data_IF_548598821622
#
_entry.id   IF_548598821622
#
_cell.length_a   1.000
_cell.length_b   1.000
_cell.length_c   1.000
_cell.angle_alpha   90.00
_cell.angle_beta   90.00
_cell.angle_gamma   90.00
#
_symmetry.space_group_name_H-M   'P 1'
#
loop_
_entity.id
_entity.type
_entity.pdbx_description
1 polymer ?
#
# COMPACT_ATOMS: atom_id res chain seq x y z
N UNK A 1 13.46 -4.25 7.42
CA UNK A 1 14.36 -3.28 6.25
C UNK A 1 13.30 -2.51 6.41
N UNK A 2 13.98 -1.14 5.48
CA UNK A 2 12.96 0.07 5.16
C UNK A 2 12.75 -0.02 4.22
N UNK A 3 11.06 0.58 4.40
CA UNK A 3 10.40 0.62 3.11
C UNK A 3 10.37 2.21 2.43
N UNK A 4 11.41 2.27 1.59
CA UNK A 4 11.01 3.18 0.65
C UNK A 4 10.38 3.56 -0.44
N UNK A 5 10.27 2.67 -1.00
CA UNK A 5 9.70 2.37 -1.96
C UNK A 5 8.14 1.66 -2.48
N UNK A 6 6.91 2.46 -1.99
CA UNK A 6 5.84 1.35 -2.53
C UNK A 6 4.90 1.16 -3.46
N UNK A 7 4.73 0.17 -4.23
CA UNK A 7 3.65 0.60 -4.94
C UNK A 7 2.04 0.35 -4.70
N UNK A 8 1.21 0.63 -5.36
CA UNK A 8 -0.63 0.59 -5.01
C UNK A 8 -0.82 0.38 -6.29
N UNK A 9 -1.84 -1.30 -6.36
CA UNK A 9 -2.44 -1.26 -7.22
C UNK A 9 -3.63 -1.51 -6.90
N UNK A 10 -4.29 -0.47 -8.33
CA UNK A 10 -5.55 0.20 -7.98
C UNK A 10 -5.89 1.23 -7.29
N UNK A 11 -6.43 2.66 -8.19
CA UNK A 11 -6.70 3.55 -7.52
C UNK A 11 -7.72 4.11 -7.83
N UNK A 12 -8.97 3.17 -6.82
CA UNK A 12 -10.37 3.24 -6.47
C UNK A 12 -10.23 3.61 -5.16
N UNK A 13 -11.23 3.92 -4.21
CA UNK A 13 -11.40 4.32 -2.93
C UNK A 13 -10.59 3.83 -1.81
N UNK A 14 -9.75 2.96 -2.01
CA UNK A 14 -8.97 2.19 -0.78
C UNK A 14 -7.80 2.48 -1.30
N UNK A 15 -7.38 2.25 -2.48
CA UNK A 15 -5.81 2.62 -3.08
C UNK A 15 -5.55 3.92 -3.47
N UNK A 16 -6.03 4.45 -3.35
CA UNK A 16 -6.02 5.91 -3.61
C UNK A 16 -5.55 6.98 -1.80
N UNK A 17 -6.09 6.13 -1.08
CA UNK A 17 -6.18 6.25 0.90
C UNK A 17 -4.78 5.74 0.81
N UNK A 18 -4.84 4.70 0.45
CA UNK A 18 -3.21 3.84 0.90
C UNK A 18 -1.87 4.67 0.39
N UNK A 19 -1.84 5.14 -1.31
CA UNK A 19 -1.28 6.09 -1.54
C UNK A 19 -1.07 7.06 -0.86
N UNK A 20 -2.19 8.03 -0.49
CA UNK A 20 -1.99 8.96 0.84
C UNK A 20 -1.19 8.85 1.31
N UNK A 21 -1.75 7.82 2.42
CA UNK A 21 -0.94 7.69 4.03
C UNK A 21 0.67 7.10 3.32
N UNK A 22 0.99 6.12 2.55
CA UNK A 22 2.61 6.00 2.46
C UNK A 22 3.70 7.25 2.30
N UNK A 23 2.80 7.96 1.59
CA UNK A 23 3.45 9.19 0.63
C UNK A 23 3.37 10.08 1.77
N UNK A 24 2.52 10.27 3.05
CA UNK A 24 2.37 11.40 4.37
C UNK A 24 3.53 10.80 4.66
N UNK A 25 3.61 9.89 4.98
CA UNK A 25 5.50 8.92 5.77
C UNK A 25 6.27 9.07 5.24
N UNK A 26 6.25 9.45 3.94
CA UNK A 26 7.69 9.83 3.41
C UNK A 26 7.86 8.89 1.96
N UNK A 27 7.24 7.47 1.87
CA UNK A 27 7.71 6.62 0.93
C UNK A 27 7.40 7.40 -0.45
N UNK A 28 8.26 7.18 -1.15
CA UNK A 28 7.83 7.00 -2.79
C UNK A 28 6.83 6.36 -3.02
N UNK A 29 5.85 6.35 -4.00
CA UNK A 29 5.05 5.87 -3.96
C UNK A 29 4.40 5.67 -5.40
N UNK A 30 4.37 4.66 -6.35
CA UNK A 30 3.24 4.89 -7.56
C UNK A 30 2.20 4.34 -7.19
N UNK A 31 0.76 5.05 -7.86
CA UNK A 31 -0.56 4.81 -7.95
C UNK A 31 -0.82 3.92 -9.48
N UNK A 32 -0.86 2.65 -9.16
CA UNK A 32 -1.20 2.27 -10.76
C UNK A 32 -2.91 1.56 -10.82
N UNK A 33 -3.46 1.60 -11.86
CA UNK A 33 -4.55 1.47 -12.13
C UNK A 33 -4.26 1.24 -14.02
N UNK A 34 -5.47 0.38 -14.31
CA UNK A 34 -5.67 -0.36 -15.77
C UNK A 34 -5.60 0.90 -16.98
N UNK A 35 -6.22 2.12 -16.60
CA UNK A 35 -6.35 3.72 -17.10
C UNK A 35 -5.83 4.43 -16.56
N UNK A 36 -5.32 5.56 -17.69
CA UNK A 36 -4.91 6.83 -17.07
C UNK A 36 -6.42 7.50 -16.39
N UNK A 37 -7.64 7.42 -17.17
CA UNK A 37 -8.49 7.89 -16.39
C UNK A 37 -8.90 7.25 -14.97
N UNK A 38 -8.56 6.18 -14.36
CA UNK A 38 -8.45 5.85 -13.21
C UNK A 38 -7.83 6.32 -12.37
N UNK A 39 -6.34 6.30 -12.30
CA UNK A 39 -5.70 6.87 -11.82
C UNK A 39 -5.63 7.90 -11.54
N UNK A 40 -6.00 8.73 -12.77
CA UNK A 40 -6.49 9.80 -12.59
C UNK A 40 -7.53 10.44 -11.81
N UNK A 41 -8.09 10.00 -11.51
CA UNK A 41 -9.42 10.10 -10.37
C UNK A 41 -9.03 9.64 -9.09
N UNK A 42 -8.40 8.77 -9.01
CA UNK A 42 -7.36 8.07 -7.59
C UNK A 42 -6.29 9.77 -7.31
N UNK A 43 -5.88 10.46 -7.97
CA UNK A 43 -4.97 11.23 -7.54
C UNK A 43 -5.84 12.56 -7.75
N UNK A 44 -6.69 12.90 -8.32
CA UNK A 44 -7.82 14.02 -7.37
C UNK A 44 -8.77 13.90 -6.41
N UNK A 45 -8.67 12.40 -5.77
CA UNK A 45 -9.41 12.07 -4.63
C UNK A 45 -8.59 12.43 -3.61
N UNK A 46 -7.18 11.95 -3.58
CA UNK A 46 -5.82 12.38 -2.70
C UNK A 46 -5.90 14.00 -2.79
N UNK A 47 -5.80 14.51 -4.03
CA UNK A 47 -5.76 16.41 -4.04
C UNK A 47 -6.78 16.60 -3.12
N UNK A 48 -7.76 16.29 -3.33
CA UNK A 48 -9.12 16.78 -2.07
C UNK A 48 -9.15 16.16 -0.81
N UNK A 49 -8.80 14.91 -0.63
CA UNK A 49 -9.00 14.32 0.34
C UNK A 49 -7.59 15.29 1.45
N UNK A 50 -6.26 15.52 0.71
CA UNK A 50 -5.61 16.50 1.34
C UNK A 50 -5.62 18.10 1.62
N UNK A 51 -6.30 18.59 0.35
CA UNK A 51 -7.09 20.00 0.71
C UNK A 51 -8.16 19.89 2.24
N UNK A 52 -8.93 18.98 2.36
CA UNK A 52 -9.60 19.14 3.73
C UNK A 52 -8.67 19.14 4.46
N UNK A 53 -7.56 18.21 4.73
CA UNK A 53 -6.84 18.21 5.63
C UNK A 53 -6.55 19.33 6.27
N UNK A 54 -5.47 20.01 5.23
CA UNK A 54 -4.54 21.68 5.14
C UNK A 54 -5.90 22.37 5.49
N UNK A 55 -6.85 22.68 4.89
CA UNK A 55 -8.61 23.24 5.61
C UNK A 55 -8.07 23.47 7.10
N UNK A 56 -7.89 22.10 7.47
CA UNK A 56 -8.45 21.81 8.75
C UNK A 56 -7.04 22.47 9.75
N UNK A 57 -5.91 22.52 9.08
CA UNK A 57 -4.97 23.03 9.86
C UNK A 57 -4.04 21.30 10.22
N UNK A 58 -4.21 20.74 9.69
CA UNK A 58 -4.08 18.90 9.98
C UNK A 58 -2.65 19.04 9.54
N UNK A 59 -2.57 19.53 8.63
CA UNK A 59 -0.91 19.40 7.84
C UNK A 59 -0.51 20.93 7.34
N UNK A 60 0.55 21.14 7.12
CA UNK A 60 0.97 22.16 6.96
C UNK A 60 1.23 22.43 4.91
N UNK A 61 1.28 23.38 4.46
CA UNK A 61 1.44 23.28 2.79
C UNK A 61 2.62 22.67 2.48
N UNK A 62 3.72 22.67 3.09
CA UNK A 62 4.89 22.18 3.05
C UNK A 62 4.23 20.14 2.94
N UNK A 63 3.81 19.63 3.98
CA UNK A 63 3.37 18.80 3.90
C UNK A 63 2.46 17.77 2.75
N UNK A 64 1.68 19.12 2.46
CA UNK A 64 0.62 18.85 1.29
C UNK A 64 1.83 18.33 -0.28
N UNK A 65 2.41 19.49 -0.23
CA UNK A 65 3.71 19.65 -1.45
C UNK A 65 4.09 18.29 -1.62
N UNK A 66 5.10 18.06 -0.21
CA UNK A 66 5.74 17.22 -0.10
C UNK A 66 5.14 15.89 -0.85
N UNK A 67 3.32 15.50 -0.14
CA UNK A 67 2.86 14.40 -0.65
C UNK A 67 2.62 14.15 -1.58
N UNK A 68 2.42 15.29 -2.50
CA UNK A 68 1.82 15.01 -3.44
C UNK A 68 3.18 14.78 -4.79
N UNK A 69 4.13 15.54 -4.26
CA UNK A 69 4.95 15.11 -5.21
C UNK A 69 5.97 13.43 -4.94
N UNK A 70 5.74 12.89 -3.71
CA UNK A 70 5.71 11.82 -3.96
C UNK A 70 5.22 10.71 -4.30
N UNK A 71 4.23 10.76 -4.76
CA UNK A 71 3.10 10.04 -5.49
C UNK A 71 3.38 10.39 -7.16
N UNK A 72 3.40 9.01 -7.91
CA UNK A 72 4.03 9.11 -9.35
C UNK A 72 2.25 8.24 -9.88
N UNK A 73 1.76 8.65 -10.71
CA UNK A 73 0.36 7.88 -11.17
C UNK A 73 1.56 7.03 -12.16
N UNK A 74 0.80 5.70 -12.58
CA UNK A 74 1.02 4.83 -13.59
C UNK A 74 0.16 3.83 -13.98
N UNK A 75 0.01 3.45 -15.09
CA UNK A 75 -0.43 2.33 -15.83
C UNK A 75 0.41 1.30 -16.26
N UNK A 76 1.82 1.27 -16.17
CA UNK A 76 2.43 0.23 -15.74
C UNK A 76 2.80 -0.35 -14.83
N UNK A 77 2.58 -1.82 -15.02
CA UNK A 77 2.87 -2.68 -13.84
C UNK A 77 4.18 -3.07 -13.20
N UNK A 78 5.37 -2.93 -14.52
CA UNK A 78 6.53 -3.35 -14.47
C UNK A 78 7.63 -1.72 -13.36
N UNK A 79 6.51 -0.79 -13.41
CA UNK A 79 7.46 0.34 -12.22
C UNK A 79 7.10 -0.58 -11.01
N UNK A 80 6.84 -1.38 -10.64
CA UNK A 80 6.80 -2.42 -9.68
C UNK A 80 8.38 -3.43 -8.90
N UNK A 81 8.75 -2.96 -10.06
CA UNK A 81 10.34 -3.79 -10.34
C UNK A 81 11.20 -3.02 -9.65
N UNK A 82 11.31 -1.82 -8.81
CA UNK A 82 12.23 -1.31 -7.88
C UNK A 82 11.45 -1.21 -6.49
N UNK A 83 10.14 -1.41 -6.29
CA UNK A 83 9.44 -0.98 -5.27
C UNK A 83 9.95 -2.37 -3.79
N UNK A 84 9.55 -2.41 -2.62
CA UNK A 84 10.49 -2.82 -1.66
C UNK A 84 8.26 -3.28 -1.40
N UNK A 85 7.47 -2.51 -1.38
CA UNK A 85 6.55 -3.05 -0.70
C UNK A 85 5.59 -2.93 -1.86
N UNK A 86 4.32 -3.86 -2.39
CA UNK A 86 3.29 -4.12 -3.12
C UNK A 86 2.24 -3.75 -1.92
N UNK A 87 1.31 -3.10 -2.56
CA UNK A 87 -0.25 -3.11 -1.85
C UNK A 87 -1.08 -3.29 -2.81
N UNK A 88 -2.03 -4.57 -3.13
CA UNK A 88 -2.81 -4.88 -3.90
C UNK A 88 -4.32 -4.15 -3.47
N UNK A 89 -5.21 -3.67 -4.07
CA UNK A 89 -6.51 -3.28 -3.42
C UNK A 89 -7.32 -2.53 -4.84
N UNK A 90 -6.73 -3.84 -5.83
CA UNK A 90 -8.12 -3.95 -6.92
C UNK A 90 -10.00 -5.17 -6.33
N UNK A 91 -10.17 -4.77 -7.41
CA UNK A 91 -11.43 -5.59 -7.40
C UNK A 91 -11.38 -6.92 -6.21
N UNK A 92 -12.42 -6.97 -5.13
CA UNK A 92 -12.56 -8.58 -4.60
C UNK A 92 -13.12 -9.45 -5.57
N UNK A 93 -12.20 -10.08 -6.20
CA UNK A 93 -12.12 -11.37 -7.23
C UNK A 93 -10.91 -11.71 -7.10
N UNK A 94 -11.33 -13.28 -6.87
CA UNK A 94 -9.51 -14.36 -6.84
C UNK A 94 -9.39 -14.41 -8.26
N UNK A 95 -9.74 -14.26 -9.12
CA UNK A 95 -9.30 -14.62 -9.93
C UNK A 95 -8.31 -13.04 -10.33
N UNK A 96 -9.33 -12.09 -10.27
CA UNK A 96 -8.37 -11.33 -10.64
C UNK A 96 -6.80 -10.90 -9.48
N UNK A 97 -7.69 -11.06 -8.58
CA UNK A 97 -6.05 -10.53 -7.30
C UNK A 97 -5.23 -11.57 -8.33
N UNK A 98 -5.57 -13.49 -8.37
CA UNK A 98 -4.05 -13.92 -8.50
C UNK A 98 -3.32 -14.03 -10.21
N UNK A 99 -3.88 -13.13 -11.06
CA UNK A 99 -3.28 -12.35 -12.49
C UNK A 99 -2.61 -11.30 -11.70
N UNK A 100 -3.07 -10.81 -10.79
CA UNK A 100 -2.29 -8.79 -10.57
C UNK A 100 -1.09 -10.05 -9.88
N UNK A 101 -0.95 -10.92 -8.94
CA UNK A 101 -0.21 -11.15 -8.01
C UNK A 101 0.72 -12.11 -8.56
N UNK A 102 0.48 -13.06 -9.70
CA UNK A 102 1.38 -13.68 -10.91
C UNK A 102 2.23 -12.59 -11.40
N UNK A 103 1.61 -11.85 -11.74
CA UNK A 103 2.30 -11.16 -12.93
C UNK A 103 3.23 -9.96 -11.82
N UNK A 104 3.27 -9.65 -10.56
CA UNK A 104 4.34 -9.27 -9.55
C UNK A 104 5.15 -10.04 -9.14
N UNK A 105 4.65 -11.37 -9.11
CA UNK A 105 5.85 -12.09 -8.61
C UNK A 105 6.80 -12.21 -9.83
N UNK A 106 6.52 -12.16 -10.97
CA UNK A 106 7.72 -12.14 -11.77
C UNK A 106 8.26 -10.29 -11.79
N UNK A 107 7.86 -9.05 -11.60
CA UNK A 107 8.21 -8.08 -11.70
C UNK A 107 8.52 -7.78 -10.64
N UNK A 108 8.89 -7.54 -9.21
CA UNK A 108 9.02 -7.31 -8.30
C UNK A 108 10.55 -8.03 -7.93
N UNK A 109 11.57 -7.60 -6.84
CA UNK A 109 12.60 -7.99 -6.37
C UNK A 109 12.38 -9.02 -5.75
N UNK A 110 12.78 -10.12 -5.75
CA UNK A 110 12.55 -11.26 -4.45
C UNK A 110 12.80 -11.14 -3.31
N UNK A 111 13.13 -9.84 -2.86
CA UNK A 111 12.91 -9.14 -1.34
C UNK A 111 11.70 -8.26 -1.29
N UNK A 112 10.79 -8.20 -2.09
CA UNK A 112 9.63 -7.27 -2.08
C UNK A 112 8.44 -7.85 -1.38
N UNK A 113 7.75 -7.26 -0.67
CA UNK A 113 6.68 -7.82 0.10
C UNK A 113 5.15 -7.22 -0.39
N UNK A 114 4.24 -8.79 -1.08
CA UNK A 114 3.08 -8.51 -1.89
C UNK A 114 2.15 -8.64 -0.70
N UNK A 115 1.33 -7.13 -0.64
CA UNK A 115 0.69 -7.37 0.07
C UNK A 115 -0.27 -6.41 -0.39
N UNK A 116 -1.98 -7.68 -0.11
CA UNK A 116 -3.27 -7.54 -0.18
C UNK A 116 -4.11 -6.95 0.85
N UNK A 117 -5.12 -5.66 0.24
CA UNK A 117 -6.22 -5.44 1.21
C UNK A 117 -7.35 -6.55 1.05
N UNK A 118 -6.94 -7.17 0.41
CA UNK A 118 -9.02 -8.24 0.83
C UNK A 118 -9.30 -8.10 2.29
N UNK A 119 -10.36 -8.27 1.97
CA UNK A 119 -11.12 -8.09 3.41
C UNK A 119 -11.88 -9.57 3.91
N UNK A 120 -11.91 -10.56 2.54
CA UNK A 120 -12.85 -11.88 2.64
C UNK A 120 -12.18 -13.20 1.88
N UNK A 121 -10.82 -13.04 1.26
CA UNK A 121 -10.67 -13.64 0.31
C UNK A 121 -9.21 -14.63 1.05
N UNK A 122 -8.95 -15.30 1.34
CA UNK A 122 -8.03 -16.69 2.03
C UNK A 122 -6.56 -15.90 1.80
N UNK A 123 -5.56 -15.51 2.30
CA UNK A 123 -4.48 -14.95 2.18
C UNK A 123 -3.65 -15.97 1.41
N UNK A 124 -3.52 -17.51 1.85
CA UNK A 124 -3.26 -18.34 1.27
C UNK A 124 -4.01 -18.89 -0.01
N UNK A 125 -4.93 -18.16 -0.95
CA UNK A 125 -5.54 -18.75 -2.32
C UNK A 125 -4.89 -17.55 -2.75
N UNK A 126 -4.34 -16.48 -2.53
CA UNK A 126 -3.76 -15.32 -3.53
C UNK A 126 -2.47 -15.91 -3.38
N UNK A 127 -1.64 -16.08 -2.00
CA UNK A 127 -0.51 -16.60 -2.51
C UNK A 127 0.10 -17.92 -2.91
N UNK A 128 -0.71 -18.89 -3.32
CA UNK A 128 -0.63 -19.61 -4.27
C UNK A 128 -0.56 -19.19 -5.36
N UNK A 129 -0.61 -18.23 -6.07
CA UNK A 129 -0.38 -18.14 -7.56
C UNK A 129 1.17 -17.28 -7.33
N UNK A 130 1.53 -16.94 -6.67
CA UNK A 130 2.93 -17.05 -6.55
C UNK A 130 3.98 -17.71 -6.18
N UNK A 131 5.45 -18.09 -6.49
CA UNK A 131 6.18 -18.61 -6.66
C UNK A 131 7.24 -18.27 -4.94
N UNK A 132 6.36 -17.38 -4.43
CA UNK A 132 6.81 -16.69 -3.48
C UNK A 132 6.05 -16.69 -2.02
N UNK A 133 5.00 -17.59 -1.89
CA UNK A 133 4.03 -17.84 -1.06
C UNK A 133 4.34 -16.95 0.31
N UNK A 134 5.29 -17.37 0.77
CA UNK A 134 6.25 -16.63 2.37
C UNK A 134 6.35 -15.11 2.15
N UNK A 135 6.27 -14.49 1.15
CA UNK A 135 6.23 -12.99 0.69
C UNK A 135 4.63 -12.47 0.77
N UNK A 136 3.83 -12.89 0.77
CA UNK A 136 2.61 -12.81 0.49
C UNK A 136 1.94 -12.62 1.83
N UNK A 137 1.41 -11.38 2.10
CA UNK A 137 0.99 -11.44 3.42
C UNK A 137 -0.66 -10.23 3.12
N UNK A 138 -1.65 -10.26 4.24
CA UNK A 138 -2.52 -9.27 3.97
C UNK A 138 -2.04 -8.05 4.73
N UNK A 139 -2.98 -6.93 4.09
CA UNK A 139 -2.72 -6.14 4.77
C UNK A 139 -3.78 -4.67 4.47
N UNK A 140 -5.05 -5.20 5.80
CA UNK A 140 -5.79 -4.83 5.59
C UNK A 140 -5.86 -3.17 6.38
N UNK A 141 -6.84 -2.79 5.47
CA UNK A 141 -7.03 -0.78 5.44
C UNK A 141 -8.13 -0.68 5.66
N UNK A 142 -8.54 0.23 6.78
CA UNK A 142 -10.45 0.06 6.81
C UNK A 142 -10.40 1.50 6.44
N UNK A 143 -11.31 1.70 5.68
CA UNK A 143 -12.29 2.85 5.49
C UNK A 143 -12.94 3.65 6.22
N UNK A 144 -12.64 4.75 6.34
CA UNK A 144 -11.90 6.06 4.90
C UNK A 144 -10.25 5.98 5.69
N UNK A 145 -9.61 5.27 4.87
CA UNK A 145 -8.19 4.66 5.21
C UNK A 145 -7.05 6.28 5.67
N UNK A 146 -7.59 7.47 5.42
CA UNK A 146 -6.53 8.57 5.78
C UNK A 146 -7.13 9.08 6.91
N UNK A 147 -8.12 8.19 7.59
CA UNK A 147 -8.80 8.84 8.89
C UNK A 147 -8.53 7.71 9.87
N UNK A 148 -8.18 6.39 9.45
CA UNK A 148 -7.70 5.98 10.28
C UNK A 148 -6.40 5.10 10.33
N UNK A 149 -6.68 4.96 11.92
CA UNK A 149 -4.49 4.89 12.23
C UNK A 149 -4.20 3.40 12.18
N UNK A 150 -4.97 2.65 11.61
CA UNK A 150 -4.96 1.36 12.34
C UNK A 150 -4.90 0.08 10.51
N UNK A 151 -3.60 -0.41 10.20
CA UNK A 151 -3.62 -1.40 9.64
C UNK A 151 -3.33 -2.55 9.86
N UNK A 152 -4.19 -3.68 9.36
CA UNK A 152 -4.10 -5.11 10.06
C UNK A 152 -3.05 -5.77 9.32
N UNK A 153 -1.59 -6.24 9.78
CA UNK A 153 -0.76 -7.05 9.28
C UNK A 153 -1.36 -8.92 9.36
N UNK A 154 -2.18 -9.51 8.39
CA UNK A 154 -2.36 -10.83 8.41
C UNK A 154 -0.58 -11.37 7.49
N UNK A 155 -0.38 -12.45 8.60
CA UNK A 155 0.87 -13.41 7.76
C UNK A 155 0.10 -14.49 7.08
N UNK A 156 0.13 -14.50 5.71
CA UNK A 156 0.01 -15.80 5.28
C UNK A 156 0.80 -16.88 5.79
N UNK A 157 -0.16 -18.51 5.81
CA UNK A 157 0.30 -19.74 6.30
C UNK A 157 1.64 -20.25 6.71
N UNK A 158 2.49 -19.54 5.36
CA UNK A 158 4.03 -20.31 4.63
C UNK A 158 4.84 -18.98 5.35
N UNK A 159 4.41 -18.01 5.55
CA UNK A 159 5.52 -17.00 6.29
C UNK A 159 6.60 -17.90 7.19
N UNK A 160 7.68 -17.71 6.78
CA UNK A 160 8.74 -18.52 7.55
C UNK A 160 8.92 -18.20 9.14
N UNK A 161 9.01 -19.12 10.08
CA UNK A 161 8.74 -18.96 11.60
C UNK A 161 10.03 -18.23 12.35
N UNK A 162 11.00 -17.46 11.12
CA UNK A 162 12.13 -17.07 11.96
C UNK A 162 12.21 -15.96 12.79
N UNK A 163 11.23 -14.92 12.78
CA UNK A 163 10.93 -13.87 13.19
C UNK A 163 10.00 -13.97 14.45
N UNK A 164 8.56 -15.23 14.67
CA UNK A 164 8.08 -14.89 15.54
C UNK A 164 8.41 -14.62 17.08
N UNK A 165 9.59 -14.80 17.76
CA UNK A 165 10.06 -14.16 18.79
C UNK A 165 10.69 -13.01 19.22
N UNK A 166 10.19 -12.29 18.51
CA UNK A 166 10.84 -10.70 18.27
C UNK A 166 9.54 -9.78 17.86
N UNK A 167 8.47 -10.35 17.32
CA UNK A 167 7.35 -9.58 16.64
C UNK A 167 6.29 -10.02 18.52
N UNK A 168 6.05 -10.35 18.73
CA UNK A 168 4.87 -10.60 20.08
C UNK A 168 5.51 -9.65 21.10
N UNK A 169 6.48 -8.01 20.87
CA UNK A 169 6.21 -7.49 21.77
C UNK A 169 6.98 -6.11 20.54
N UNK A 170 5.88 -5.04 20.06
CA UNK A 170 6.36 -4.21 19.71
C UNK A 170 7.46 -4.06 18.04
N UNK A 171 7.19 -4.72 17.05
CA UNK A 171 7.46 -4.45 15.91
C UNK A 171 6.65 -4.20 14.78
N UNK A 172 5.06 -3.08 14.93
CA UNK A 172 4.55 -2.76 14.22
C UNK A 172 5.07 -2.10 13.27
N UNK A 173 4.76 -2.79 11.81
CA UNK A 173 4.87 -1.82 10.65
C UNK A 173 4.09 -0.57 10.75
N UNK A 174 4.80 0.31 11.28
CA UNK A 174 4.92 1.49 12.11
C UNK A 174 4.92 2.72 10.51
N UNK A 175 3.73 2.66 9.27
CA UNK A 175 3.70 4.03 9.01
C UNK A 175 3.97 5.45 9.75
N UNK A 176 4.99 5.25 10.53
CA UNK A 176 5.56 6.74 12.03
C UNK A 176 5.72 7.83 10.69
N UNK A 177 4.83 8.41 10.83
CA UNK A 177 5.45 9.98 10.56
C UNK A 177 6.61 10.01 11.51
N UNK A 178 7.24 10.74 10.46
CA UNK A 178 8.46 11.54 11.24
C UNK A 178 8.42 11.94 12.75
N UNK A 179 9.25 11.63 13.49
CA UNK A 179 9.00 11.88 15.01
C UNK A 179 8.44 13.69 15.49
N UNK A 180 7.40 13.70 15.24
CA UNK A 180 7.09 14.92 15.73
C UNK A 180 5.35 15.68 15.70
N UNK A 181 4.55 15.00 14.53
CA UNK A 181 3.63 15.33 13.75
C UNK A 181 2.24 14.70 14.30
N UNK A 182 1.71 15.50 15.55
CA UNK A 182 0.84 14.37 15.82
C UNK A 182 -0.34 15.62 15.61
N UNK A 183 -1.03 14.84 14.22
CA UNK A 183 -3.03 15.34 13.65
C UNK A 183 -3.55 15.09 14.63
N UNK A 184 -3.81 16.30 15.04
CA UNK A 184 -5.07 16.11 16.78
C UNK A 184 -6.76 16.38 15.98
#
# INVERSE_FOLDING_TARGET
MEVGNVFVVGAGLMGNGIAQIAAMVGCRVWLYDVSEERVQAGIDAICDSLAIFLAKEKISREQYDNTMAGIAPTTELEEASSCDLVVEAVFEDLKVKEGVFEALDGICPPSAILGTNTSAIPISSIAAATQRPNKVVGIHFFSPVPLMRLCEIVPGESYEHSERNSYESSSRLRLTMPSGQSLA
#
